data_IF_538613295176
#
_entry.id   IF_538613295176
#
_cell.length_a   1.000
_cell.length_b   1.000
_cell.length_c   1.000
_cell.angle_alpha   90.00
_cell.angle_beta   90.00
_cell.angle_gamma   90.00
#
_symmetry.space_group_name_H-M   'P 1'
#
loop_
_entity.id
_entity.type
_entity.pdbx_description
1 polymer ?
#
# COMPACT_ATOMS: atom_id res chain seq x y z
N UNK A 1 -5.15 -9.70 -18.76
CA UNK A 1 -4.46 -8.69 -17.67
C UNK A 1 -5.85 -8.88 -16.79
N UNK A 2 -5.67 -9.55 -15.56
CA UNK A 2 -6.66 -9.31 -14.76
C UNK A 2 -6.73 -8.14 -13.69
N UNK A 3 -8.48 -7.85 -13.88
CA UNK A 3 -8.34 -6.64 -13.08
C UNK A 3 -9.76 -6.89 -12.05
N UNK A 4 -9.29 -6.99 -10.20
CA UNK A 4 -10.02 -7.52 -9.32
C UNK A 4 -10.79 -6.11 -8.43
N UNK A 5 -11.69 -5.63 -8.89
CA UNK A 5 -12.43 -4.51 -8.01
C UNK A 5 -12.58 -5.00 -6.62
N UNK A 6 -12.05 -4.31 -5.46
CA UNK A 6 -11.57 -4.32 -4.36
C UNK A 6 -12.94 -3.45 -3.25
N UNK A 7 -13.99 -3.57 -2.54
CA UNK A 7 -14.59 -3.14 -2.16
C UNK A 7 -14.72 -2.93 -0.29
N UNK A 8 -14.94 -1.96 0.37
CA UNK A 8 -14.80 -2.12 1.88
C UNK A 8 -15.09 -2.82 2.37
N UNK A 9 -16.22 -3.59 1.77
CA UNK A 9 -17.54 -4.69 2.33
C UNK A 9 -16.67 -6.42 2.30
N UNK A 10 -15.91 -5.83 1.55
CA UNK A 10 -14.60 -7.54 1.35
C UNK A 10 -13.62 -7.19 2.30
N UNK A 11 -13.21 -5.97 2.82
CA UNK A 11 -12.20 -5.56 3.04
C UNK A 11 -12.39 -6.54 4.67
N UNK A 12 -10.99 -7.58 5.32
CA UNK A 12 -10.80 -8.30 6.38
C UNK A 12 -10.58 -6.81 7.21
N UNK A 13 -10.92 -7.37 8.55
CA UNK A 13 -10.35 -6.87 10.01
C UNK A 13 -9.80 -7.53 10.85
N UNK A 14 -8.84 -6.95 11.40
CA UNK A 14 -7.73 -7.69 12.55
C UNK A 14 -7.88 -7.07 13.88
N UNK A 15 -8.59 -7.20 14.98
CA UNK A 15 -8.29 -6.27 15.87
C UNK A 15 -6.98 -6.78 16.48
N UNK A 16 -6.23 -5.74 16.72
CA UNK A 16 -4.44 -6.06 17.36
C UNK A 16 -4.77 -6.56 18.75
N UNK A 17 -3.60 -7.43 19.18
CA UNK A 17 -3.55 -8.31 20.05
C UNK A 17 -4.02 -7.23 21.63
N UNK A 18 -3.21 -6.19 21.51
CA UNK A 18 -3.25 -5.45 22.74
C UNK A 18 -4.06 -4.42 22.86
N UNK A 19 -5.63 -4.21 21.93
CA UNK A 19 -6.65 -3.58 21.97
C UNK A 19 -6.75 -2.47 21.61
N UNK A 20 -5.72 -1.77 20.95
CA UNK A 20 -4.57 -0.65 20.76
C UNK A 20 -5.52 -0.04 19.15
N UNK A 21 -6.33 -0.76 18.14
CA UNK A 21 -6.72 -0.81 17.29
C UNK A 21 -6.86 -1.73 16.35
N UNK A 22 -7.56 -1.61 14.79
CA UNK A 22 -7.61 -2.68 14.30
C UNK A 22 -6.90 -1.85 13.28
N UNK A 23 -6.35 -3.06 12.14
CA UNK A 23 -5.65 -3.62 10.98
C UNK A 23 -6.53 -3.79 9.67
N UNK A 24 -7.33 -3.52 8.82
CA UNK A 24 -7.58 -3.24 7.82
C UNK A 24 -7.30 -4.16 6.55
N UNK A 25 -6.96 -5.57 6.43
CA UNK A 25 -6.52 -5.87 5.18
C UNK A 25 -7.56 -5.63 3.98
N UNK A 26 -6.55 -4.31 2.86
CA UNK A 26 -7.55 -4.56 1.25
C UNK A 26 -7.46 -5.73 0.72
N UNK A 27 -5.71 -6.11 0.46
CA UNK A 27 -5.49 -6.88 -0.70
C UNK A 27 -4.30 -7.45 0.50
N UNK A 28 -4.22 -8.86 -0.01
CA UNK A 28 -3.13 -9.79 0.41
C UNK A 28 -2.81 -10.57 -0.01
N UNK A 29 -1.30 -11.36 -0.03
CA UNK A 29 -1.07 -13.39 -0.29
C UNK A 29 -0.18 -13.62 1.18
N UNK A 30 -0.40 -14.88 0.94
CA UNK A 30 0.36 -15.83 1.80
C UNK A 30 0.21 -16.73 1.25
N UNK A 31 1.19 -17.88 2.04
CA UNK A 31 1.52 -19.29 1.97
C UNK A 31 0.08 -20.03 2.04
N UNK A 32 -0.28 -21.42 1.38
CA UNK A 32 -1.09 -22.06 1.38
C UNK A 32 -0.74 -22.74 2.83
N UNK A 33 -1.98 -23.42 3.86
CA UNK A 33 -1.77 -23.91 4.93
C UNK A 33 -1.43 -22.89 6.21
N UNK A 34 -1.15 -21.85 6.17
CA UNK A 34 -1.17 -20.55 7.33
C UNK A 34 -2.04 -19.93 7.62
N UNK A 35 -2.65 -19.53 8.70
CA UNK A 35 -3.88 -18.65 9.40
C UNK A 35 -3.63 -17.27 8.52
N UNK A 36 -4.79 -16.66 8.97
CA UNK A 36 -5.30 -15.27 8.27
C UNK A 36 -5.15 -14.64 9.41
N UNK A 37 -4.45 -13.14 8.93
CA UNK A 37 -4.27 -12.22 10.26
C UNK A 37 -2.79 -11.81 10.97
N UNK A 38 -2.30 -13.07 11.02
CA UNK A 38 -0.80 -13.42 11.56
C UNK A 38 0.27 -12.69 10.34
N UNK A 39 1.45 -12.92 10.67
CA UNK A 39 2.61 -13.08 9.83
C UNK A 39 3.33 -14.45 9.34
N UNK A 40 3.29 -15.55 9.70
CA UNK A 40 3.61 -16.00 9.58
C UNK A 40 2.98 -16.73 7.88
N UNK A 41 3.66 -17.02 7.16
CA UNK A 41 2.75 -17.65 5.77
C UNK A 41 2.95 -15.90 4.72
N UNK A 42 2.99 -14.30 5.67
CA UNK A 42 2.58 -13.54 4.40
C UNK A 42 3.46 -13.82 3.42
N UNK A 43 2.42 -13.26 2.59
CA UNK A 43 3.81 -13.02 1.38
C UNK A 43 3.95 -11.66 1.54
N UNK A 44 3.11 -10.78 1.05
CA UNK A 44 2.74 -9.37 1.14
C UNK A 44 1.11 -8.85 2.04
N UNK A 45 1.20 -7.72 2.28
CA UNK A 45 -0.33 -7.24 2.56
C UNK A 45 -0.38 -5.97 2.14
N UNK A 46 -1.65 -5.32 1.62
CA UNK A 46 -1.47 -3.94 1.89
C UNK A 46 -2.91 -4.12 2.39
N UNK A 47 -2.96 -2.87 3.45
CA UNK A 47 -4.25 -2.49 4.15
C UNK A 47 -3.87 -1.20 4.87
N UNK A 48 -4.98 -0.61 5.74
CA UNK A 48 -4.78 0.49 6.68
C UNK A 48 -5.36 0.46 7.67
N UNK A 49 -4.71 1.49 9.03
CA UNK A 49 -4.40 1.12 10.44
C UNK A 49 -4.49 2.57 11.35
N UNK A 50 -5.47 2.50 12.30
CA UNK A 50 -5.42 3.92 12.69
C UNK A 50 -4.41 3.96 14.07
N UNK A 51 -3.75 4.40 13.93
CA UNK A 51 -2.67 4.83 15.50
C UNK A 51 -3.29 5.55 16.17
N UNK A 52 -4.32 4.96 16.99
CA UNK A 52 -4.82 6.12 18.54
C UNK A 52 -4.11 6.38 18.78
N UNK A 53 -2.81 6.52 19.30
CA UNK A 53 -1.77 7.09 20.46
C UNK A 53 -0.03 6.69 19.95
N UNK A 54 0.61 7.37 20.46
CA UNK A 54 2.20 6.82 20.60
C UNK A 54 2.38 6.23 21.01
N UNK A 55 3.44 5.30 20.47
CA UNK A 55 3.85 3.70 20.75
C UNK A 55 5.04 2.80 19.85
N UNK A 56 5.70 2.08 20.30
CA UNK A 56 6.36 1.05 19.96
C UNK A 56 5.82 0.82 18.33
N UNK A 57 6.54 0.42 17.24
CA UNK A 57 5.89 -0.15 16.43
C UNK A 57 6.45 -1.92 16.21
N UNK A 58 5.47 -2.83 16.02
CA UNK A 58 5.99 -4.38 16.10
C UNK A 58 7.61 -4.55 15.48
N UNK A 59 8.15 -4.92 16.16
CA UNK A 59 9.55 -5.91 14.85
C UNK A 59 9.16 -6.85 13.92
N UNK A 60 9.23 -6.37 12.77
CA UNK A 60 8.97 -7.28 11.07
C UNK A 60 10.35 -7.69 10.86
N UNK A 61 11.31 -8.30 11.77
CA UNK A 61 12.22 -8.66 10.83
C UNK A 61 11.92 -9.87 9.56
N UNK A 62 12.80 -9.67 8.89
CA UNK A 62 12.78 -10.31 7.71
C UNK A 62 11.44 -9.22 6.70
N UNK A 63 10.85 -8.39 6.96
CA UNK A 63 9.98 -8.11 6.25
C UNK A 63 10.30 -6.30 5.59
N UNK A 64 9.86 -6.27 4.47
CA UNK A 64 10.02 -4.31 3.94
C UNK A 64 8.74 -3.77 4.81
N UNK A 65 8.85 -2.31 4.62
CA UNK A 65 7.63 -1.88 4.73
C UNK A 65 7.18 -0.38 4.13
N UNK A 66 6.37 -0.19 3.68
CA UNK A 66 6.04 1.58 2.81
C UNK A 66 4.67 1.40 3.60
N UNK A 67 4.94 2.80 4.41
CA UNK A 67 3.96 3.76 4.95
C UNK A 67 3.61 4.76 4.22
N UNK A 68 2.30 5.63 4.39
CA UNK A 68 1.86 6.53 4.22
C UNK A 68 0.84 6.77 4.95
N UNK A 69 0.76 8.32 5.41
CA UNK A 69 -0.88 9.06 6.27
C UNK A 69 -1.40 9.60 5.26
N UNK A 70 -2.57 8.76 5.28
CA UNK A 70 -3.59 9.38 4.65
C UNK A 70 -4.86 10.19 5.23
N UNK A 71 -4.63 10.31 7.07
CA UNK A 71 -5.65 11.38 7.74
C UNK A 71 -4.93 11.73 9.09
N UNK A 72 -5.33 12.13 9.71
CA UNK A 72 -5.23 12.91 10.79
C UNK A 72 -3.97 14.20 10.66
N UNK A 73 -3.15 14.90 12.00
CA UNK A 73 -2.40 15.34 11.85
C UNK A 73 -1.41 15.67 11.70
N UNK A 74 -0.58 14.52 11.46
CA UNK A 74 0.68 13.95 11.36
C UNK A 74 1.24 13.15 12.46
N UNK A 75 2.29 12.40 11.47
CA UNK A 75 2.64 11.49 12.01
C UNK A 75 4.37 11.58 12.23
N UNK A 76 5.26 11.28 13.40
CA UNK A 76 7.17 11.12 13.31
C UNK A 76 7.17 9.68 13.92
N UNK A 77 8.12 9.40 12.96
CA UNK A 77 8.44 7.87 13.07
C UNK A 77 9.84 8.08 13.86
N UNK A 78 10.08 8.34 14.93
CA UNK A 78 11.47 8.02 16.03
C UNK A 78 12.05 6.63 15.77
N UNK A 79 13.80 6.95 15.08
CA UNK A 79 14.66 5.54 15.50
C UNK A 79 15.68 5.59 15.83
N UNK A 80 16.49 4.58 15.64
CA UNK A 80 17.66 4.82 16.27
C UNK A 80 18.91 5.57 15.41
N UNK A 81 18.53 6.14 14.14
CA UNK A 81 19.27 6.72 13.47
C UNK A 81 18.77 7.79 13.00
N UNK A 82 17.32 8.65 13.71
CA UNK A 82 16.66 9.50 12.87
C UNK A 82 15.21 9.51 12.94
N UNK A 83 14.70 10.70 12.97
CA UNK A 83 13.40 10.65 12.64
C UNK A 83 12.68 10.98 11.04
N UNK A 84 11.68 10.02 10.85
CA UNK A 84 11.32 10.17 10.04
C UNK A 84 9.71 10.82 9.45
N UNK A 85 10.21 11.86 9.15
CA UNK A 85 9.15 12.64 8.93
C UNK A 85 7.43 12.29 8.18
N UNK A 86 6.45 12.14 8.87
CA UNK A 86 5.41 11.62 7.94
C UNK A 86 4.24 13.05 8.16
N UNK A 87 4.30 14.23 9.02
CA UNK A 87 3.60 14.62 9.12
C UNK A 87 2.89 15.74 7.72
N UNK A 88 3.30 15.69 6.75
CA UNK A 88 2.93 15.60 5.33
C UNK A 88 2.37 14.32 4.76
N UNK A 89 0.64 14.43 5.07
CA UNK A 89 0.12 13.50 4.15
C UNK A 89 0.48 12.96 2.68
N UNK A 90 0.10 11.79 2.45
CA UNK A 90 0.44 11.34 1.24
C UNK A 90 1.83 11.32 0.43
N UNK A 91 2.47 11.34 1.35
CA UNK A 91 3.97 11.00 1.37
C UNK A 91 4.56 9.75 1.96
N UNK A 92 4.76 8.63 0.98
CA UNK A 92 5.13 7.68 1.45
C UNK A 92 6.55 7.52 2.07
N UNK A 93 7.14 6.68 2.55
CA UNK A 93 8.29 6.65 2.95
C UNK A 93 8.42 4.75 3.02
N UNK A 94 10.06 4.32 3.02
CA UNK A 94 10.16 3.23 2.97
C UNK A 94 11.12 2.71 4.03
N UNK A 95 11.01 1.66 4.91
CA UNK A 95 12.18 1.43 6.02
C UNK A 95 11.82 -0.44 6.19
N UNK A 96 12.85 -0.83 6.76
CA UNK A 96 12.94 -2.18 6.84
C UNK A 96 12.02 -2.64 8.28
N UNK A 97 12.07 -3.84 8.27
CA UNK A 97 10.41 -4.17 9.28
C UNK A 97 10.99 -4.54 10.68
N UNK A 98 12.31 -4.85 10.95
CA UNK A 98 13.44 -5.07 11.82
C UNK A 98 14.08 -3.83 12.55
N UNK A 99 13.55 -2.00 11.64
CA UNK A 99 14.30 -0.89 12.70
C UNK A 99 13.19 -0.56 13.72
N UNK A 100 13.64 -0.56 15.07
CA UNK A 100 13.09 -0.09 16.13
C UNK A 100 12.48 1.27 16.07
N UNK A 101 11.22 1.18 16.27
CA UNK A 101 10.46 2.34 15.67
C UNK A 101 9.35 2.87 16.98
N UNK A 102 9.46 3.91 17.54
CA UNK A 102 8.49 4.82 18.34
C UNK A 102 7.85 6.08 17.52
N UNK A 103 6.38 5.55 17.21
CA UNK A 103 5.70 6.75 16.57
C UNK A 103 5.00 8.04 18.04
N UNK A 104 5.31 8.94 17.22
CA UNK A 104 5.07 10.05 17.98
C UNK A 104 3.69 11.12 17.25
N UNK A 105 3.17 11.25 17.54
CA UNK A 105 1.61 11.77 17.09
C UNK A 105 1.46 13.01 16.96
N UNK A 106 1.23 14.30 16.18
CA UNK A 106 1.56 15.64 16.54
C UNK A 106 0.52 15.63 17.26
N UNK A 107 -1.13 15.24 16.68
CA UNK A 107 -2.69 15.55 17.34
C UNK A 107 -3.21 14.36 17.05
N UNK A 108 -4.05 13.72 18.06
CA UNK A 108 -4.42 13.23 18.04
C UNK A 108 -4.84 11.84 17.32
N UNK A 109 -5.46 10.62 16.61
CA UNK A 109 -5.13 9.51 16.24
C UNK A 109 -4.82 9.97 14.32
N UNK A 110 -4.02 8.67 13.64
CA UNK A 110 -3.78 9.19 12.36
C UNK A 110 -3.68 7.92 11.93
N UNK A 111 -4.49 7.75 10.93
CA UNK A 111 -4.72 7.18 9.22
C UNK A 111 -3.29 6.80 8.87
N UNK A 112 -3.34 5.70 8.63
CA UNK A 112 -2.02 5.19 7.80
C UNK A 112 -2.30 4.13 6.62
N UNK A 113 -1.93 4.02 5.52
CA UNK A 113 -1.74 3.00 4.84
C UNK A 113 -0.59 2.11 4.92
N UNK A 114 -0.46 0.95 4.95
CA UNK A 114 0.71 0.47 4.56
C UNK A 114 0.56 -0.54 3.59
N UNK A 115 1.82 -0.97 2.96
CA UNK A 115 2.55 -1.95 2.24
C UNK A 115 3.89 -2.78 2.94
N UNK A 116 3.34 -3.91 3.24
CA UNK A 116 4.22 -4.87 4.43
C UNK A 116 4.37 -6.19 3.32
N UNK A 117 6.02 -6.96 3.07
CA UNK A 117 6.36 -7.74 1.86
C UNK A 117 7.76 -8.24 3.10
N UNK A 118 7.36 -9.76 2.75
CA UNK A 118 8.57 -10.97 2.92
C UNK A 118 9.28 -10.28 1.73
N UNK A 119 10.76 -9.86 2.37
CA UNK A 119 11.47 -9.27 1.41
C UNK A 119 12.79 -10.11 0.94
N UNK A 120 12.35 -11.37 1.33
CA UNK A 120 13.21 -12.92 0.35
C UNK A 120 12.48 -12.95 -0.22
N UNK A 121 11.11 -12.97 -0.46
CA UNK A 121 10.29 -13.29 -1.82
C UNK A 121 9.75 -12.16 -2.85
N UNK A 122 9.49 -10.93 -2.46
CA UNK A 122 9.33 -10.10 -3.45
C UNK A 122 9.56 -9.20 -2.74
N UNK A 123 9.93 -7.53 -4.10
CA UNK A 123 10.31 -6.16 -3.31
C UNK A 123 8.72 -5.59 -3.37
N UNK A 124 8.76 -4.52 -3.05
CA UNK A 124 7.91 -3.64 -3.04
C UNK A 124 7.75 -1.87 -3.22
N UNK A 125 7.12 -1.50 -3.52
CA UNK A 125 7.04 0.50 -3.85
C UNK A 125 6.04 0.75 -3.64
N UNK A 126 5.41 1.67 -2.71
CA UNK A 126 4.40 2.62 -2.62
C UNK A 126 4.42 3.88 -3.54
N UNK A 127 3.96 4.44 -4.30
CA UNK A 127 3.46 5.94 -5.18
C UNK A 127 2.31 6.54 -5.21
N UNK A 128 2.06 7.94 -4.42
CA UNK A 128 0.72 7.97 -4.77
C UNK A 128 0.88 9.04 -5.97
N UNK A 129 0.15 9.07 -6.85
CA UNK A 129 -0.25 9.47 -7.88
C UNK A 129 -1.07 11.11 -7.86
N UNK A 130 -1.33 11.77 -8.09
CA UNK A 130 -1.85 13.25 -8.41
C UNK A 130 -2.72 13.19 -9.88
N UNK A 131 -3.66 13.78 -9.64
CA UNK A 131 -4.60 14.27 -11.05
C UNK A 131 -3.21 14.66 -12.10
N UNK A 132 -3.64 14.07 -13.30
CA UNK A 132 -2.31 14.51 -14.18
C UNK A 132 -1.40 13.44 -14.46
N UNK A 133 -1.10 13.19 -13.39
CA UNK A 133 0.42 11.85 -13.12
C UNK A 133 0.05 10.72 -13.87
N UNK A 134 1.77 10.54 -13.85
CA UNK A 134 1.41 8.92 -14.86
C UNK A 134 2.75 8.13 -14.11
N UNK A 135 2.88 6.47 -13.94
CA UNK A 135 3.30 5.81 -13.32
C UNK A 135 3.61 4.82 -14.60
N UNK A 136 4.73 4.24 -15.19
CA UNK A 136 5.49 2.84 -15.63
C UNK A 136 5.29 2.04 -14.62
N UNK A 137 4.17 0.77 -14.84
CA UNK A 137 4.37 0.27 -14.22
C UNK A 137 5.06 -1.45 -14.87
N UNK A 138 5.61 -1.89 -13.65
CA UNK A 138 6.44 -3.55 -14.52
C UNK A 138 5.81 -4.81 -14.11
N UNK A 139 6.07 -5.61 -14.89
CA UNK A 139 5.21 -6.40 -14.39
C UNK A 139 5.15 -7.19 -13.42
N UNK A 140 4.43 -7.50 -12.57
CA UNK A 140 3.80 -7.70 -11.20
C UNK A 140 2.46 -7.91 -11.08
N UNK A 141 2.23 -7.80 -9.25
CA UNK A 141 1.00 -7.36 -8.83
C UNK A 141 1.02 -6.12 -8.47
N UNK A 142 0.03 -5.16 -8.45
CA UNK A 142 -0.51 -3.88 -8.22
C UNK A 142 -1.81 -3.73 -7.64
N UNK A 143 -1.81 -3.00 -6.53
CA UNK A 143 -2.83 -2.27 -5.95
C UNK A 143 -3.11 -0.77 -5.65
N UNK A 144 -4.09 -0.59 -6.79
CA UNK A 144 -4.38 0.79 -6.72
C UNK A 144 -5.76 1.18 -5.92
N UNK A 145 -5.44 2.51 -5.04
CA UNK A 145 -6.18 2.58 -4.31
C UNK A 145 -6.64 3.72 -4.13
N UNK A 146 -7.75 4.11 -3.62
CA UNK A 146 -8.31 5.38 -3.34
C UNK A 146 -8.52 5.88 -2.21
N UNK A 147 -8.07 6.48 -1.12
CA UNK A 147 -7.85 6.27 0.16
C UNK A 147 -9.52 7.27 0.68
N UNK A 148 -9.40 8.37 0.13
CA UNK A 148 -10.22 9.64 0.65
C UNK A 148 -11.48 10.05 -0.15
N UNK A 149 -11.06 9.90 -1.41
CA UNK A 149 -11.66 10.51 -2.76
C UNK A 149 -11.68 9.77 -3.70
N UNK A 150 -12.86 9.99 -4.95
CA UNK A 150 -12.68 8.86 -5.72
C UNK A 150 -11.76 9.10 -6.61
N UNK A 151 -11.17 8.12 -7.36
CA UNK A 151 -10.00 7.99 -8.56
C UNK A 151 -10.44 7.71 -9.59
N UNK A 152 -10.26 8.40 -10.85
CA UNK A 152 -10.08 7.80 -11.82
C UNK A 152 -9.18 7.56 -12.85
N UNK A 153 -8.90 6.57 -13.31
CA UNK A 153 -7.41 5.96 -13.58
C UNK A 153 -7.40 5.10 -14.93
N UNK A 154 -6.18 5.68 -15.96
CA UNK A 154 -6.39 4.81 -17.71
C UNK A 154 -5.21 4.07 -17.61
N UNK A 155 -5.63 2.96 -17.05
CA UNK A 155 -4.03 1.43 -17.96
C UNK A 155 -4.33 1.32 -19.19
N UNK A 156 -2.94 1.36 -20.07
CA UNK A 156 -2.66 1.27 -21.40
C UNK A 156 -1.62 0.81 -21.73
N UNK A 157 -0.97 0.48 -22.85
CA UNK A 157 0.31 -0.52 -23.10
C UNK A 157 0.99 0.97 -22.84
N UNK A 158 2.69 0.59 -22.81
CA UNK A 158 3.55 0.93 -22.30
C UNK A 158 4.00 1.71 -23.68
N UNK A 159 4.11 3.31 -23.31
CA UNK A 159 4.28 4.25 -24.66
C UNK A 159 5.51 3.52 -25.62
N UNK A 160 5.40 3.68 -27.07
CA UNK A 160 5.97 2.48 -28.14
C UNK A 160 6.07 1.77 -28.49
N UNK A 161 4.98 0.78 -27.67
CA UNK A 161 5.16 -0.40 -28.02
C UNK A 161 3.64 -0.59 -28.97
N UNK A 162 3.63 -0.50 -30.08
CA UNK A 162 2.53 -0.88 -31.19
C UNK A 162 1.88 -2.24 -31.13
N UNK A 163 0.75 -2.36 -29.95
CA UNK A 163 -0.41 -3.04 -30.03
C UNK A 163 -1.81 -2.53 -29.79
N UNK A 164 -2.68 -2.25 -31.23
CA UNK A 164 -3.93 -1.75 -30.17
C UNK A 164 -4.78 -2.08 -29.68
N UNK A 165 -4.13 -1.88 -28.10
CA UNK A 165 -4.88 -2.83 -27.37
C UNK A 165 -5.82 -1.13 -26.82
N UNK A 166 -6.80 -1.10 -26.37
CA UNK A 166 -7.44 0.19 -25.67
C UNK A 166 -7.36 0.18 -24.17
N UNK A 167 -6.57 1.28 -23.95
CA UNK A 167 -6.46 2.05 -21.94
C UNK A 167 -7.85 1.50 -21.60
N UNK A 168 -7.59 0.50 -20.72
CA UNK A 168 -8.53 0.35 -19.40
C UNK A 168 -8.73 1.56 -18.83
N UNK A 169 -9.83 2.03 -18.08
CA UNK A 169 -10.51 2.94 -17.70
C UNK A 169 -10.92 2.07 -16.12
N UNK A 170 -10.25 2.40 -15.07
CA UNK A 170 -10.87 2.03 -13.65
C UNK A 170 -10.64 3.19 -12.59
N UNK A 171 -12.45 3.02 -12.63
CA UNK A 171 -13.25 4.32 -11.50
C UNK A 171 -13.04 3.57 -9.69
N UNK A 172 -12.75 4.27 -9.26
CA UNK A 172 -12.55 3.91 -7.67
C UNK A 172 -13.41 4.72 -7.38
N UNK A 173 -14.54 4.44 -6.02
CA UNK A 173 -15.42 5.78 -5.25
C UNK A 173 -13.98 5.27 -3.96
N UNK A 174 -14.48 6.20 -2.71
CA UNK A 174 -13.59 6.56 -1.85
C UNK A 174 -13.60 4.83 -0.86
N UNK A 175 -12.12 4.66 -0.28
CA UNK A 175 -11.50 3.13 0.58
C UNK A 175 -12.17 2.25 -0.39
N UNK A 176 -12.21 2.41 -1.84
CA UNK A 176 -11.81 1.62 -2.88
C UNK A 176 -10.58 1.34 -3.53
N UNK A 177 -10.19 -0.62 -3.83
CA UNK A 177 -9.12 -0.54 -4.67
C UNK A 177 -9.45 -1.37 -5.51
N UNK A 178 -8.56 -1.71 -6.46
CA UNK A 178 -8.80 -2.20 -7.67
C UNK A 178 -6.81 -3.11 -7.57
N UNK A 179 -7.33 -4.59 -7.84
CA UNK A 179 -6.30 -5.44 -7.38
C UNK A 179 -5.70 -5.92 -9.64
N UNK A 180 -4.64 -5.67 -9.91
CA UNK A 180 -3.86 -6.03 -10.80
C UNK A 180 -2.49 -6.77 -11.20
N UNK A 181 -2.51 -7.85 -11.95
CA UNK A 181 -1.47 -8.66 -12.09
C UNK A 181 -1.35 -8.09 -13.55
N UNK A 182 0.05 -7.74 -14.18
CA UNK A 182 0.34 -7.53 -15.45
C UNK A 182 1.59 -8.22 -15.53
N UNK A 183 1.30 -9.10 -16.66
CA UNK A 183 2.81 -9.79 -17.27
C UNK A 183 3.98 -9.15 -18.11
N UNK A 184 3.63 -7.96 -18.32
CA UNK A 184 4.39 -7.23 -18.93
C UNK A 184 4.37 -5.59 -18.59
N UNK A 185 5.22 -4.26 -18.66
CA UNK A 185 5.02 -3.29 -18.29
C UNK A 185 3.66 -2.71 -18.94
N UNK A 186 3.05 -1.33 -18.59
CA UNK A 186 2.18 -1.05 -18.68
C UNK A 186 2.32 0.34 -18.13
N UNK A 187 1.69 1.31 -18.64
CA UNK A 187 1.55 2.89 -17.84
C UNK A 187 0.31 2.99 -17.67
N UNK A 188 0.25 3.80 -16.49
CA UNK A 188 -1.02 3.75 -15.53
C UNK A 188 -1.20 5.64 -15.48
N UNK A 189 -2.21 5.86 -15.82
CA UNK A 189 -2.48 7.70 -15.87
C UNK A 189 -3.79 7.58 -14.74
N UNK A 190 -3.23 8.85 -13.47
CA UNK A 190 -4.24 9.05 -12.72
C UNK A 190 -5.20 10.71 -13.44
N UNK A 191 -6.27 10.24 -13.69
CA UNK A 191 -6.94 11.23 -14.27
C UNK A 191 -7.70 12.42 -13.25
N UNK A 192 -7.92 11.49 -12.31
CA UNK A 192 -8.53 12.47 -11.03
C UNK A 192 -8.30 11.46 -9.39
N UNK A 193 -8.14 12.46 -8.58
CA UNK A 193 -7.49 11.53 -7.67
C UNK A 193 -6.66 12.62 -6.56
N UNK A 194 -6.01 11.81 -5.33
CA UNK A 194 -4.89 10.83 -5.57
C UNK A 194 -5.23 9.55 -5.37
N UNK A 195 -4.47 8.97 -5.70
CA UNK A 195 -4.49 6.99 -5.52
C UNK A 195 -2.80 6.59 -5.57
N UNK A 196 -3.13 6.08 -4.56
CA UNK A 196 -2.08 5.39 -3.75
C UNK A 196 -1.58 3.89 -5.12
N UNK A 197 -0.39 3.80 -5.36
CA UNK A 197 0.20 2.62 -6.22
C UNK A 197 0.76 1.73 -5.21
N UNK A 198 0.30 0.66 -4.30
CA UNK A 198 1.28 -0.55 -3.98
C UNK A 198 1.75 -1.50 -5.41
N UNK A 199 3.17 -1.57 -5.46
CA UNK A 199 3.61 -2.53 -6.46
C UNK A 199 4.20 -3.83 -5.77
N UNK A 200 4.18 -5.27 -6.13
CA UNK A 200 4.59 -6.40 -5.49
C UNK A 200 5.28 -6.69 -6.63
N UNK A 201 6.29 -7.14 -6.73
CA UNK A 201 7.48 -7.28 -7.73
C UNK A 201 8.00 -8.74 -7.63
N UNK A 202 7.89 -9.37 -8.54
CA UNK A 202 8.69 -10.87 -8.53
C UNK A 202 10.55 -9.85 -8.02
N UNK A 203 11.01 -10.78 -7.16
CA UNK A 203 12.97 -10.83 -7.59
C UNK A 203 12.61 -11.36 -8.35
N UNK A 204 13.90 -11.20 -8.71
CA UNK A 204 14.81 -11.82 -9.82
C UNK A 204 16.05 -12.64 -9.41
N UNK A 205 15.93 -13.96 -9.68
CA UNK A 205 16.48 -15.58 -9.10
C UNK A 205 18.02 -15.33 -9.26
#
# INVERSE_FOLDING_TARGET
>A
MPVTLLSPAGYRRFPWKNGGGVTVDIAAERLDGYPEGGWQGLVWRFGRTTIPAPGPFSDLAGFDRCQVVIGGAGLVLVTPDGEIDLRQPFRPVRYRGEVPITSRLEQGPVEVVNLIADRSRVAIDLVVLGAGESLSLPLGCHVLHAPTMPAALLLGPQAGRSGGAEALAIALAPDHAAQITLAGAADLRCETGPCLVGSILPRSA
#
